data_IF_409491179940
#
_entry.id   IF_409491179940
#
_cell.length_a   1.000
_cell.length_b   1.000
_cell.length_c   1.000
_cell.angle_alpha   90.00
_cell.angle_beta   90.00
_cell.angle_gamma   90.00
#
_symmetry.space_group_name_H-M   'P 1'
#
loop_
_entity.id
_entity.type
_entity.pdbx_description
1 polymer ?
#
# COMPACT_ATOMS: atom_id res chain seq x y z
N UNK A 1 -33.38 -10.44 -4.75
CA UNK A 1 -32.68 -9.74 -5.57
C UNK A 1 -32.04 -10.22 -6.95
N UNK A 2 -32.82 -9.85 -7.89
CA UNK A 2 -32.70 -10.53 -9.37
C UNK A 2 -31.47 -10.03 -9.59
N UNK A 3 -29.99 -10.50 -9.68
CA UNK A 3 -29.08 -9.84 -10.40
C UNK A 3 -29.09 -10.01 -11.53
N UNK A 4 -29.31 -9.01 -12.29
CA UNK A 4 -29.73 -8.61 -13.99
C UNK A 4 -28.16 -8.75 -14.65
N UNK A 5 -27.49 -10.01 -15.02
CA UNK A 5 -26.25 -10.24 -15.75
C UNK A 5 -26.53 -9.84 -17.32
N UNK A 6 -26.23 -8.19 -16.81
CA UNK A 6 -25.90 -7.16 -18.43
C UNK A 6 -24.48 -6.74 -18.09
N UNK A 7 -23.92 -7.11 -19.08
CA UNK A 7 -22.73 -6.18 -19.56
C UNK A 7 -22.41 -5.18 -19.96
N UNK A 8 -22.31 -4.01 -19.71
CA UNK A 8 -22.13 -2.82 -20.48
C UNK A 8 -21.20 -2.44 -20.85
N UNK A 9 -20.46 -2.39 -22.16
CA UNK A 9 -19.44 -2.46 -22.86
C UNK A 9 -18.35 -1.16 -22.52
N UNK A 10 -19.11 -0.17 -22.75
CA UNK A 10 -18.40 1.90 -22.68
C UNK A 10 -18.90 1.57 -20.83
N UNK A 11 -19.23 1.49 -20.33
CA UNK A 11 -19.01 1.31 -18.50
C UNK A 11 -18.07 0.60 -17.86
N UNK A 12 -18.15 -0.37 -18.90
CA UNK A 12 -16.71 -1.82 -18.51
C UNK A 12 -15.30 -0.73 -18.51
N UNK A 13 -15.35 -0.34 -19.73
CA UNK A 13 -13.66 0.30 -20.13
C UNK A 13 -13.58 1.53 -18.96
N UNK A 14 -14.57 2.13 -18.65
CA UNK A 14 -14.31 3.05 -18.08
C UNK A 14 -14.36 2.83 -16.43
N UNK A 15 -14.84 1.58 -16.03
CA UNK A 15 -14.86 1.21 -14.54
C UNK A 15 -13.31 0.44 -14.48
N UNK A 16 -12.97 -0.82 -15.48
CA UNK A 16 -11.43 -1.44 -15.65
C UNK A 16 -10.54 -0.09 -15.66
N UNK A 17 -10.60 0.67 -16.42
CA UNK A 17 -9.41 1.90 -16.41
C UNK A 17 -9.56 2.82 -15.08
N UNK A 18 -10.40 3.14 -14.46
CA UNK A 18 -10.88 3.89 -13.21
C UNK A 18 -9.82 3.01 -12.02
N UNK A 19 -10.11 1.40 -12.07
CA UNK A 19 -9.47 0.62 -11.21
C UNK A 19 -7.92 0.28 -11.31
N UNK A 20 -7.50 0.18 -12.55
CA UNK A 20 -5.96 0.14 -12.65
C UNK A 20 -5.40 1.83 -12.13
N UNK A 21 -6.12 2.84 -12.87
CA UNK A 21 -5.50 4.56 -12.11
C UNK A 21 -5.70 4.43 -10.38
N UNK A 22 -6.17 3.93 -10.10
CA UNK A 22 -7.08 3.97 -8.56
C UNK A 22 -6.12 2.69 -7.88
N UNK A 23 -5.12 2.08 -8.35
CA UNK A 23 -4.91 0.90 -7.71
C UNK A 23 -3.28 1.77 -7.67
N UNK A 24 -2.98 2.21 -9.01
CA UNK A 24 -1.58 3.32 -8.25
C UNK A 24 -1.82 4.21 -7.14
N UNK A 25 -2.81 5.31 -7.05
CA UNK A 25 -3.32 6.24 -6.56
C UNK A 25 -3.44 6.05 -5.08
N UNK A 26 -4.05 4.19 -4.82
CA UNK A 26 -4.19 3.86 -3.87
C UNK A 26 -2.97 3.58 -2.80
N UNK A 27 -2.29 2.83 -3.77
CA UNK A 27 -0.49 2.12 -3.31
C UNK A 27 0.00 3.53 -2.81
N UNK A 28 0.64 4.99 -3.71
CA UNK A 28 1.13 5.74 -3.00
C UNK A 28 0.68 6.74 -2.25
N UNK A 29 -1.17 6.54 -2.07
CA UNK A 29 -1.45 7.16 -1.12
C UNK A 29 -1.50 6.92 0.35
N UNK A 30 -1.27 5.21 0.25
CA UNK A 30 -1.18 4.89 1.53
C UNK A 30 0.62 4.74 2.23
N UNK A 31 1.52 4.78 1.14
CA UNK A 31 2.98 5.33 1.48
C UNK A 31 2.84 6.66 1.89
N UNK A 32 2.52 7.47 1.11
CA UNK A 32 2.27 8.84 1.88
C UNK A 32 1.30 8.90 3.40
N UNK A 33 0.60 8.24 3.56
CA UNK A 33 0.22 7.96 5.19
C UNK A 33 1.52 7.40 5.92
N UNK A 34 2.18 6.54 5.93
CA UNK A 34 3.70 6.10 6.28
C UNK A 34 4.89 7.49 6.55
N UNK A 35 4.90 8.15 5.33
CA UNK A 35 5.58 9.10 5.11
C UNK A 35 5.02 10.16 5.98
N UNK A 36 4.01 10.40 5.95
CA UNK A 36 3.44 11.81 7.00
C UNK A 36 3.77 11.64 8.21
N UNK A 37 3.40 10.25 8.97
CA UNK A 37 3.50 9.95 10.65
C UNK A 37 5.70 9.70 10.63
N UNK A 38 6.23 9.43 9.85
CA UNK A 38 7.45 9.44 10.15
C UNK A 38 8.27 10.87 9.98
N UNK A 39 8.02 11.56 8.95
CA UNK A 39 8.00 12.92 8.84
C UNK A 39 7.52 14.23 10.18
N UNK A 40 6.37 13.35 11.12
CA UNK A 40 5.97 14.10 11.52
C UNK A 40 6.60 13.38 13.00
N UNK A 41 7.34 12.80 13.24
CA UNK A 41 8.15 12.02 13.88
C UNK A 41 9.83 12.69 14.05
N UNK A 42 10.08 13.00 12.93
CA UNK A 42 10.91 13.91 12.91
C UNK A 42 12.15 13.33 12.16
N UNK A 43 11.68 12.11 11.24
CA UNK A 43 12.33 10.93 10.59
C UNK A 43 12.79 11.97 8.91
N UNK A 44 13.66 11.42 8.45
CA UNK A 44 13.99 11.53 6.37
C UNK A 44 13.35 10.36 5.95
N UNK A 45 13.00 10.51 5.13
CA UNK A 45 12.18 9.67 4.14
C UNK A 45 12.32 9.40 2.53
N UNK A 46 12.64 8.32 2.15
CA UNK A 46 12.58 8.27 0.78
C UNK A 46 11.36 7.19 0.25
N UNK A 47 11.08 7.63 -0.61
CA UNK A 47 9.88 7.07 -1.45
C UNK A 47 9.95 6.30 -2.74
N UNK A 48 9.50 4.93 -2.59
CA UNK A 48 9.46 3.90 -3.71
C UNK A 48 8.65 3.34 -4.17
N UNK A 49 8.37 2.96 -5.46
CA UNK A 49 7.53 2.61 -6.28
C UNK A 49 6.04 1.87 -5.20
N UNK A 50 6.68 0.76 -4.24
CA UNK A 50 5.71 0.03 -3.62
C UNK A 50 5.98 -0.12 -2.15
N UNK A 51 6.86 1.08 -1.51
CA UNK A 51 7.29 1.22 0.01
C UNK A 51 7.74 2.28 -0.04
N UNK A 52 8.33 2.24 0.97
CA UNK A 52 9.13 4.01 1.58
C UNK A 52 10.17 3.17 2.61
N UNK A 53 11.17 3.95 2.56
CA UNK A 53 12.08 3.71 3.64
C UNK A 53 12.27 5.08 4.69
N UNK A 54 12.48 4.85 5.75
CA UNK A 54 12.85 6.15 6.95
C UNK A 54 14.01 6.22 7.66
N UNK A 55 14.62 6.93 8.04
CA UNK A 55 16.30 7.52 8.24
C UNK A 55 15.90 8.34 9.55
N UNK A 56 17.02 7.76 10.49
CA UNK A 56 17.02 9.23 11.79
C UNK A 56 17.62 10.30 10.53
N UNK A 57 17.19 11.66 11.12
CA UNK A 57 17.25 13.03 10.97
C UNK A 57 18.99 13.09 10.54
N UNK A 58 19.53 13.43 9.44
CA UNK A 58 20.69 13.98 8.69
C UNK A 58 21.43 12.38 8.39
N UNK A 59 20.98 11.15 8.75
CA UNK A 59 21.50 9.97 7.91
C UNK A 59 21.95 10.05 6.59
N UNK A 60 20.49 10.77 5.19
CA UNK A 60 20.78 10.47 4.11
C UNK A 60 21.75 11.31 3.55
N UNK A 61 22.10 12.38 4.35
CA UNK A 61 23.10 13.73 3.92
C UNK A 61 24.79 12.91 4.62
N UNK A 62 24.63 12.34 5.78
CA UNK A 62 26.07 11.50 5.98
C UNK A 62 27.27 11.17 5.02
N UNK A 63 28.09 11.79 4.84
CA UNK A 63 29.16 11.38 3.72
C UNK A 63 29.81 9.94 3.88
N UNK A 64 29.45 9.20 5.18
CA UNK A 64 29.49 7.37 5.27
C UNK A 64 28.61 6.67 4.63
N UNK A 65 27.42 7.89 4.63
CA UNK A 65 25.82 7.01 3.85
C UNK A 65 26.14 7.08 2.05
N UNK A 66 26.74 8.13 1.86
CA UNK A 66 27.23 8.54 0.23
C UNK A 66 28.00 7.02 -0.08
N UNK A 67 29.46 7.43 0.82
CA UNK A 67 30.64 6.37 0.48
C UNK A 67 29.54 4.78 0.53
N UNK A 68 28.98 4.08 1.30
CA UNK A 68 28.84 2.93 1.64
C UNK A 68 27.53 3.02 -0.11
N UNK A 69 26.78 3.87 -0.43
CA UNK A 69 25.81 3.85 -1.28
C UNK A 69 26.81 4.11 -3.07
N UNK A 70 28.26 4.54 -3.04
CA UNK A 70 29.08 4.17 -4.31
C UNK A 70 29.77 2.86 -3.83
N UNK A 71 29.79 2.35 -2.61
CA UNK A 71 30.29 0.82 -2.76
C UNK A 71 29.43 -0.10 -3.56
N UNK A 72 27.93 0.05 -2.67
CA UNK A 72 26.97 -0.80 -3.30
C UNK A 72 26.29 -0.76 -4.87
N UNK A 73 26.72 0.52 -5.42
CA UNK A 73 27.01 1.17 -6.80
C UNK A 73 27.77 0.31 -7.49
N UNK A 74 28.96 -0.26 -6.70
CA UNK A 74 30.06 -0.73 -7.84
C UNK A 74 30.21 -1.98 -7.66
N UNK A 75 29.24 -2.36 -6.19
CA UNK A 75 29.58 -4.04 -6.54
C UNK A 75 28.12 -4.33 -6.40
N UNK A 76 27.85 -5.80 -7.06
CA UNK A 76 26.50 -6.09 -7.23
C UNK A 76 25.90 -6.68 -5.56
N UNK A 77 25.43 -6.00 -5.03
CA UNK A 77 24.71 -6.17 -3.56
C UNK A 77 24.32 -7.40 -3.56
N UNK A 78 23.76 -7.97 -4.41
CA UNK A 78 23.16 -9.45 -4.43
C UNK A 78 24.26 -11.03 -4.44
N UNK A 79 25.43 -9.89 -4.68
CA UNK A 79 26.69 -11.26 -4.41
C UNK A 79 27.73 -10.84 -3.38
N UNK A 80 27.10 -10.35 -2.04
CA UNK A 80 27.78 -9.81 -1.04
C UNK A 80 29.10 -10.71 -0.92
N UNK A 81 28.45 -12.01 -1.25
CA UNK A 81 29.14 -12.66 -0.27
C UNK A 81 30.64 -13.12 -1.58
N UNK A 82 30.85 -12.66 -2.69
CA UNK A 82 31.96 -12.57 -3.19
C UNK A 82 32.47 -11.29 -3.16
N UNK A 83 32.21 -10.39 -2.15
CA UNK A 83 33.10 -9.56 -2.38
C UNK A 83 34.45 -9.61 -1.46
N UNK A 84 35.56 -8.38 -2.35
CA UNK A 84 36.80 -8.75 -1.17
C UNK A 84 36.37 -8.55 -0.30
N UNK A 85 37.27 -9.20 0.77
CA UNK A 85 37.61 -9.18 2.19
C UNK A 85 37.85 -7.68 2.78
N UNK A 86 38.53 -6.73 1.89
CA UNK A 86 39.03 -5.26 2.08
C UNK A 86 37.67 -4.62 2.27
N UNK A 87 36.42 -4.89 1.19
CA UNK A 87 35.54 -4.10 1.05
C UNK A 87 34.60 -4.58 1.81
N UNK A 88 34.45 -5.71 2.51
CA UNK A 88 33.78 -6.00 3.37
C UNK A 88 34.17 -5.46 4.59
N UNK A 89 34.82 -6.10 5.59
CA UNK A 89 35.75 -5.47 6.15
C UNK A 89 35.54 -3.39 6.45
N UNK A 90 35.76 -2.73 5.36
CA UNK A 90 35.55 -1.47 5.16
C UNK A 90 33.87 -1.35 5.75
N UNK A 91 33.50 -1.83 4.66
CA UNK A 91 31.56 -1.22 4.95
C UNK A 91 31.15 -1.71 6.46
N UNK A 92 31.22 -2.87 6.69
CA UNK A 92 31.33 -3.55 8.58
C UNK A 92 31.89 -2.06 9.58
N UNK A 93 32.82 -1.59 9.38
CA UNK A 93 33.36 -0.63 9.91
C UNK A 93 32.69 0.75 10.19
N UNK A 94 32.47 1.15 8.54
CA UNK A 94 31.64 1.95 8.15
C UNK A 94 30.42 1.84 8.57
N UNK A 95 29.91 0.73 8.76
CA UNK A 95 28.02 0.69 9.32
C UNK A 95 28.38 0.65 10.85
N UNK A 96 29.26 -0.10 11.89
CA UNK A 96 29.35 0.39 12.96
C UNK A 96 29.43 1.76 13.41
N UNK A 97 30.29 2.41 12.48
CA UNK A 97 30.31 3.88 12.95
C UNK A 97 29.04 4.74 12.74
N UNK A 98 28.63 3.79 11.74
CA UNK A 98 26.80 4.93 11.83
C UNK A 98 26.03 4.58 12.39
N UNK A 99 25.76 2.89 12.85
CA UNK A 99 24.95 2.70 13.75
C UNK A 99 25.26 3.28 15.40
N UNK A 100 25.94 4.01 15.54
CA UNK A 100 26.71 4.60 16.84
C UNK A 100 25.96 6.15 16.81
N UNK A 101 26.02 6.64 15.43
CA UNK A 101 25.87 8.04 15.26
C UNK A 101 24.08 8.05 15.09
N UNK A 102 23.67 7.23 14.61
CA UNK A 102 21.93 7.24 14.41
C UNK A 102 21.64 5.73 15.18
N UNK A 103 21.31 6.14 16.48
CA UNK A 103 20.53 4.39 16.60
C UNK A 103 19.63 4.21 16.37
N UNK A 104 19.64 2.84 16.59
CA UNK A 104 18.38 2.08 16.38
C UNK A 104 16.95 2.95 16.15
N UNK A 105 15.87 3.05 15.21
CA UNK A 105 14.58 3.49 15.53
C UNK A 105 14.02 2.66 16.49
N UNK A 106 13.13 3.69 17.95
CA UNK A 106 11.86 3.07 18.95
C UNK A 106 11.20 2.30 18.01
N UNK A 107 11.10 1.30 18.53
CA UNK A 107 9.96 -0.28 18.40
C UNK A 107 9.02 1.02 18.30
N UNK A 108 8.28 2.15 19.09
CA UNK A 108 7.16 2.65 19.25
C UNK A 108 6.78 3.75 17.85
N UNK A 109 7.86 4.10 17.42
CA UNK A 109 8.01 5.14 16.36
C UNK A 109 7.65 3.92 15.06
N UNK A 110 8.75 3.07 14.92
CA UNK A 110 8.37 2.22 13.64
C UNK A 110 6.83 1.36 13.75
N UNK A 111 6.08 1.13 14.86
CA UNK A 111 4.68 1.27 15.10
C UNK A 111 3.75 2.42 14.62
N UNK A 112 4.12 3.44 15.42
CA UNK A 112 3.09 4.33 14.75
C UNK A 112 3.20 4.72 12.79
N UNK A 113 3.97 4.56 12.54
CA UNK A 113 4.53 4.68 10.89
C UNK A 113 3.73 3.41 10.39
N UNK A 114 4.28 2.61 10.65
CA UNK A 114 3.17 1.66 10.43
C UNK A 114 1.73 1.51 10.07
N UNK A 115 0.89 2.27 11.48
CA UNK A 115 0.26 2.43 11.56
C UNK A 115 -0.09 3.59 10.32
N UNK A 116 0.67 4.50 9.92
CA UNK A 116 -0.08 5.74 8.88
C UNK A 116 -0.61 5.08 7.68
N UNK A 117 0.13 3.60 7.08
CA UNK A 117 -0.73 3.77 5.85
C UNK A 117 -2.04 3.16 5.77
N UNK A 118 -2.46 1.89 6.91
CA UNK A 118 -3.68 1.50 6.91
C UNK A 118 -4.40 2.61 7.15
N UNK A 119 -4.31 3.50 8.11
CA UNK A 119 -5.48 4.59 8.73
C UNK A 119 -5.66 5.69 7.51
N UNK A 120 -4.49 5.71 6.75
CA UNK A 120 -4.52 6.69 6.25
C UNK A 120 -6.10 6.21 4.93
N UNK A 121 -5.91 4.55 4.87
CA UNK A 121 -6.68 4.30 3.39
C UNK A 121 -7.65 3.88 4.16
N UNK A 122 -8.13 3.81 5.38
CA UNK A 122 -9.45 3.66 6.02
C UNK A 122 -10.22 5.12 6.10
N UNK A 123 -9.25 5.88 6.57
CA UNK A 123 -9.28 7.38 6.15
C UNK A 123 -10.16 7.87 4.86
N UNK A 124 -9.48 7.75 4.15
CA UNK A 124 -9.86 8.06 2.42
C UNK A 124 -11.25 7.51 2.26
N UNK A 125 -11.62 6.15 2.85
CA UNK A 125 -12.14 5.08 2.78
C UNK A 125 -13.80 6.06 3.20
N UNK A 126 -14.00 6.30 4.53
CA UNK A 126 -14.13 7.08 5.37
C UNK A 126 -14.70 8.26 4.97
N UNK A 127 -13.96 9.16 3.90
CA UNK A 127 -14.63 10.61 3.54
C UNK A 127 -15.08 9.87 1.67
N UNK A 128 -15.12 8.83 1.11
CA UNK A 128 -15.29 8.25 0.45
C UNK A 128 -17.37 8.31 0.75
N UNK A 129 -17.27 7.58 2.12
CA UNK A 129 -18.52 7.08 2.67
C UNK A 129 -19.19 7.84 3.27
N UNK A 130 -18.37 9.22 3.60
CA UNK A 130 -19.36 10.64 4.45
C UNK A 130 -19.96 11.49 2.49
N UNK A 131 -19.19 11.82 1.76
CA UNK A 131 -19.57 12.51 0.42
C UNK A 131 -20.76 11.40 -0.19
N UNK A 132 -21.05 10.14 -0.15
CA UNK A 132 -21.69 9.38 -0.71
C UNK A 132 -23.68 9.64 0.04
N UNK A 133 -22.94 9.40 1.68
CA UNK A 133 -23.78 9.83 2.87
C UNK A 133 -24.47 11.10 2.97
N UNK A 134 -24.01 12.07 2.36
CA UNK A 134 -24.11 13.66 2.47
C UNK A 134 -24.68 13.78 1.01
N UNK A 135 -24.37 13.32 0.13
CA UNK A 135 -25.40 13.33 -1.30
C UNK A 135 -26.32 12.84 -1.29
N UNK A 136 -26.50 11.55 -0.58
CA UNK A 136 -27.48 10.87 -0.78
C UNK A 136 -28.85 11.33 0.43
N UNK A 137 -28.89 12.17 0.97
CA UNK A 137 -29.68 13.05 1.37
C UNK A 137 -30.35 13.45 0.65
N UNK A 138 -29.87 14.04 -0.39
CA UNK A 138 -30.69 14.60 -1.94
C UNK A 138 -31.09 13.48 -2.88
N UNK A 139 -31.72 12.84 -2.67
CA UNK A 139 -32.22 11.88 -3.07
C UNK A 139 -33.32 12.48 -4.49
N UNK A 140 -32.72 13.31 -5.02
CA UNK A 140 -33.41 14.40 -6.26
C UNK A 140 -32.07 14.44 -7.28
N UNK A 141 -31.02 13.92 -6.81
CA UNK A 141 -30.13 14.00 -7.82
C UNK A 141 -29.39 13.03 -8.74
N UNK A 142 -29.58 13.01 -9.88
CA UNK A 142 -29.42 11.51 -10.36
C UNK A 142 -27.36 11.11 -10.76
N UNK A 143 -27.32 10.35 -10.34
CA UNK A 143 -25.53 9.77 -10.34
C UNK A 143 -24.83 10.59 -11.32
N UNK A 144 -23.86 11.12 -10.49
CA UNK A 144 -22.99 12.02 -11.19
C UNK A 144 -21.43 11.46 -11.14
N UNK A 145 -20.70 12.69 -11.36
CA UNK A 145 -19.31 11.70 -11.81
C UNK A 145 -18.77 11.64 -10.38
N UNK A 146 -19.15 12.38 -9.34
CA UNK A 146 -18.42 12.88 -8.13
C UNK A 146 -19.04 11.75 -6.96
N UNK A 147 -20.49 11.34 -7.56
CA UNK A 147 -20.64 9.72 -6.97
C UNK A 147 -20.16 8.48 -7.38
N UNK A 148 -19.55 8.76 -8.84
CA UNK A 148 -18.33 7.86 -8.96
C UNK A 148 -17.15 7.64 -8.17
N UNK A 149 -16.21 9.05 -8.34
CA UNK A 149 -15.32 8.91 -7.56
C UNK A 149 -15.04 8.70 -5.79
N UNK A 150 -16.62 9.14 -5.38
CA UNK A 150 -16.77 9.02 -3.92
C UNK A 150 -16.94 7.41 -3.46
N UNK A 151 -17.53 6.63 -4.68
CA UNK A 151 -17.65 5.38 -4.68
C UNK A 151 -16.18 4.12 -4.83
N UNK A 152 -15.09 5.37 -5.50
CA UNK A 152 -13.18 4.38 -5.87
C UNK A 152 -13.22 4.92 -4.31
N UNK A 153 -13.54 6.23 -3.77
CA UNK A 153 -12.46 6.54 -2.78
C UNK A 153 -12.85 5.42 -1.53
N UNK A 154 -14.45 5.38 -1.47
CA UNK A 154 -14.97 4.15 -0.69
C UNK A 154 -14.62 2.88 -0.79
N UNK A 155 -14.06 2.52 -1.91
CA UNK A 155 -13.58 1.66 -2.03
C UNK A 155 -11.47 0.95 -1.79
N UNK A 156 -11.42 2.08 -1.47
CA UNK A 156 -9.57 2.25 -0.81
C UNK A 156 -9.95 0.86 -0.13
N UNK A 157 -10.73 0.61 0.77
CA UNK A 157 -10.61 -0.68 1.85
C UNK A 157 -10.98 -1.83 1.44
N UNK A 158 -10.81 -2.03 -0.18
CA UNK A 158 -10.15 -3.40 -0.81
C UNK A 158 -9.04 -3.81 -0.70
N UNK A 159 -7.65 -2.71 -0.40
CA UNK A 159 -7.02 -2.86 0.41
C UNK A 159 -6.32 -3.75 0.90
N UNK A 160 -7.47 -3.68 2.28
CA UNK A 160 -7.59 -4.52 3.64
C UNK A 160 -7.59 -6.07 3.47
N UNK A 161 -8.96 -6.16 1.92
CA UNK A 161 -9.45 -7.54 1.45
C UNK A 161 -8.34 -8.24 0.83
N UNK A 162 -7.88 -7.54 0.18
CA UNK A 162 -6.33 -7.94 -0.87
C UNK A 162 -5.62 -8.25 -0.01
N UNK A 163 -4.76 -7.73 0.82
CA UNK A 163 -3.86 -7.92 1.53
C UNK A 163 -3.90 -9.22 2.60
N UNK A 164 -5.25 -9.27 3.22
CA UNK A 164 -5.36 -10.49 3.66
C UNK A 164 -5.24 -11.59 2.91
N UNK A 165 -6.15 -11.85 1.87
CA UNK A 165 -6.46 -12.70 0.53
C UNK A 165 -5.21 -13.43 -0.10
N UNK A 166 -4.31 -12.68 -0.58
CA UNK A 166 -3.24 -12.69 -0.95
C UNK A 166 -2.20 -13.38 0.13
N UNK A 167 -1.92 -12.63 1.27
CA UNK A 167 -1.19 -13.46 2.60
C UNK A 167 -2.16 -15.15 2.45
N UNK A 168 -3.27 -15.20 2.57
CA UNK A 168 -4.22 -16.32 2.49
C UNK A 168 -3.25 -17.32 1.57
N UNK A 169 -3.68 -16.72 0.15
CA UNK A 169 -2.63 -17.66 -0.75
C UNK A 169 -1.50 -17.60 -1.19
N UNK A 170 -0.63 -16.97 -0.41
CA UNK A 170 0.75 -17.09 0.08
C UNK A 170 0.93 -18.57 0.82
N UNK A 171 0.13 -18.50 2.02
CA UNK A 171 -0.06 -19.93 2.82
C UNK A 171 0.04 -20.97 2.26
N UNK A 172 -1.25 -21.14 1.36
CA UNK A 172 -2.05 -21.94 0.90
C UNK A 172 -1.07 -22.54 -0.29
N UNK A 173 -0.87 -21.72 -1.02
CA UNK A 173 -0.06 -22.03 -2.51
C UNK A 173 1.69 -22.10 -1.94
N UNK A 174 2.57 -21.42 -1.52
CA UNK A 174 3.81 -21.31 -1.30
C UNK A 174 4.52 -21.74 0.40
N UNK A 175 3.30 -22.16 1.25
CA UNK A 175 3.43 -22.58 2.76
C UNK A 175 4.69 -21.12 3.06
N UNK A 176 4.61 -19.95 2.95
CA UNK A 176 4.70 -19.13 3.72
C UNK A 176 4.28 -18.90 5.08
N UNK A 177 5.48 -18.14 6.25
CA UNK A 177 5.12 -18.09 7.02
C UNK A 177 5.03 -16.66 7.41
N UNK A 178 5.74 -15.70 6.99
CA UNK A 178 6.35 -14.84 7.38
C UNK A 178 5.32 -13.44 6.38
N UNK A 179 4.65 -12.50 7.26
CA UNK A 179 4.06 -11.48 6.47
C UNK A 179 4.29 -10.37 6.55
N UNK A 180 4.75 -9.36 5.67
CA UNK A 180 5.72 -8.47 5.54
C UNK A 180 4.19 -7.13 5.20
N UNK A 181 3.04 -7.02 5.47
CA UNK A 181 2.32 -6.38 5.46
C UNK A 181 1.69 -5.85 6.58
N UNK A 182 1.12 -4.61 6.50
CA UNK A 182 1.19 -3.40 8.09
C UNK A 182 0.35 -3.90 8.50
N UNK A 183 -0.54 -4.37 8.69
CA UNK A 183 -1.69 -5.37 9.18
C UNK A 183 -1.28 -6.09 10.18
N UNK A 184 -0.65 -7.20 9.52
CA UNK A 184 0.17 -8.18 10.53
C UNK A 184 1.35 -7.48 11.15
N UNK A 185 2.23 -6.64 10.81
CA UNK A 185 3.18 -5.84 11.63
C UNK A 185 2.75 -5.70 12.98
N UNK A 186 1.68 -4.78 12.74
CA UNK A 186 0.82 -4.25 13.96
C UNK A 186 0.34 -5.24 15.08
N UNK A 187 -0.06 -6.65 14.23
CA UNK A 187 -1.17 -7.92 15.11
C UNK A 187 0.13 -8.09 16.19
N UNK A 188 1.66 -8.69 15.10
CA UNK A 188 2.86 -8.85 15.75
C UNK A 188 2.94 -7.96 17.48
N UNK A 189 3.57 -6.49 16.80
CA UNK A 189 3.78 -5.50 17.67
C UNK A 189 2.81 -5.35 18.90
N UNK A 190 1.55 -5.58 19.03
CA UNK A 190 0.50 -5.84 20.21
C UNK A 190 0.61 -6.86 21.44
N UNK A 191 1.38 -8.12 20.07
CA UNK A 191 1.32 -9.33 20.79
C UNK A 191 0.24 -10.14 20.59
N UNK A 192 -0.51 -9.80 19.70
CA UNK A 192 -2.24 -10.65 19.30
C UNK A 192 -1.65 -11.82 18.42
N UNK A 193 -2.05 -12.76 18.20
CA UNK A 193 -2.32 -13.77 16.77
C UNK A 193 -2.01 -12.83 15.12
N UNK A 194 -0.99 -13.48 14.62
CA UNK A 194 -0.86 -11.78 13.50
C UNK A 194 -1.86 -12.34 12.26
N UNK A 195 -2.54 -13.00 12.57
CA UNK A 195 -4.33 -12.99 11.63
C UNK A 195 -5.46 -11.80 12.36
N UNK A 196 -4.99 -11.57 13.76
CA UNK A 196 -6.29 -11.16 14.50
C UNK A 196 -6.57 -9.43 13.51
N UNK A 197 -5.51 -8.62 13.65
CA UNK A 197 -5.65 -7.40 12.95
C UNK A 197 -5.95 -7.45 11.77
N UNK A 198 -4.99 -7.78 10.84
CA UNK A 198 -5.59 -8.30 9.36
C UNK A 198 -7.35 -8.89 9.36
N UNK A 199 -7.23 -9.70 10.05
CA UNK A 199 -8.92 -10.40 9.94
C UNK A 199 -10.06 -9.44 9.99
N UNK A 200 -9.83 -8.40 11.15
CA UNK A 200 -10.78 -7.63 11.42
C UNK A 200 -11.12 -6.52 10.10
N UNK A 201 -9.50 -6.01 9.70
CA UNK A 201 -9.42 -5.14 9.19
C UNK A 201 -10.15 -5.42 7.25
N UNK A 202 -9.94 -6.69 6.91
CA UNK A 202 -10.67 -7.42 5.73
C UNK A 202 -12.25 -7.33 6.41
N UNK A 203 -12.66 -7.65 7.38
CA UNK A 203 -13.93 -7.43 7.81
C UNK A 203 -15.21 -6.30 7.46
N UNK A 204 -13.73 -5.22 8.01
CA UNK A 204 -14.17 -4.23 8.06
C UNK A 204 -14.68 -3.36 6.04
N UNK A 205 -13.16 -4.12 5.53
CA UNK A 205 -13.17 -3.66 4.08
C UNK A 205 -14.38 -4.47 3.26
N UNK A 206 -14.70 -5.71 3.74
CA UNK A 206 -16.03 -6.23 2.99
C UNK A 206 -17.22 -5.51 3.68
N UNK A 207 -17.32 -5.33 4.67
CA UNK A 207 -18.65 -4.08 4.87
C UNK A 207 -18.90 -3.05 4.41
N UNK A 208 -17.82 -2.32 4.04
CA UNK A 208 -18.29 -1.25 3.68
C UNK A 208 -17.99 -1.34 2.02
N UNK A 209 -17.08 -2.44 1.34
CA UNK A 209 -17.35 -2.77 -0.05
C UNK A 209 -18.67 -3.26 -0.64
N UNK A 210 -19.38 -4.22 0.77
CA UNK A 210 -20.93 -4.65 0.37
C UNK A 210 -22.03 -3.38 0.21
N UNK A 211 -21.49 -2.87 1.13
CA UNK A 211 -22.70 -1.39 1.42
C UNK A 211 -22.52 -1.01 0.08
N UNK A 212 -21.41 -0.22 -0.23
CA UNK A 212 -21.20 0.88 -1.27
C UNK A 212 -21.59 -0.25 -2.51
N UNK A 213 -21.56 -1.44 -3.28
CA UNK A 213 -21.64 -1.94 -4.41
C UNK A 213 -23.10 -2.47 -4.35
N UNK A 214 -23.80 -2.95 -3.22
CA UNK A 214 -25.24 -3.37 -3.08
C UNK A 214 -26.36 -2.45 -2.51
N UNK A 215 -25.90 -1.21 -1.81
CA UNK A 215 -26.71 0.12 -1.34
C UNK A 215 -26.65 1.00 -2.36
N UNK A 216 -25.23 1.49 -2.78
CA UNK A 216 -25.18 2.45 -3.14
C UNK A 216 -25.41 2.92 -4.95
N UNK A 217 -24.52 1.62 -5.22
CA UNK A 217 -24.79 1.81 -6.71
C UNK A 217 -25.52 1.42 -7.49
N UNK A 218 -26.65 1.69 -8.83
CA UNK A 218 -27.68 1.40 -9.21
C UNK A 218 -27.47 -0.10 -9.54
N UNK A 219 -28.78 -0.99 -9.36
CA UNK A 219 -29.18 -2.33 -9.93
C UNK A 219 -28.13 -2.68 -10.72
N UNK A 220 -28.45 -2.17 -11.99
CA UNK A 220 -28.25 -2.44 -13.44
C UNK A 220 -26.67 -2.36 -13.76
N UNK A 221 -26.00 -1.18 -13.02
CA UNK A 221 -24.26 -1.37 -12.76
C UNK A 221 -23.92 -2.25 -11.94
N UNK A 222 -24.41 -2.81 -11.39
CA UNK A 222 -23.41 -4.10 -9.99
C UNK A 222 -22.69 -5.28 -11.04
N UNK A 223 -23.28 -5.40 -11.50
CA UNK A 223 -22.87 -6.64 -12.39
C UNK A 223 -21.13 -5.98 -13.00
N UNK A 224 -21.67 -5.57 -14.12
CA UNK A 224 -20.43 -4.84 -15.00
C UNK A 224 -19.49 -4.69 -14.22
N UNK A 225 -19.65 -3.49 -13.02
CA UNK A 225 -19.20 -2.68 -12.33
C UNK A 225 -17.86 -4.22 -11.25
N UNK A 226 -18.57 -5.16 -10.85
CA UNK A 226 -18.00 -6.07 -9.57
C UNK A 226 -16.87 -6.70 -11.16
N UNK A 227 -17.29 -7.07 -12.23
CA UNK A 227 -16.62 -7.71 -13.27
C UNK A 227 -15.43 -7.09 -13.38
N UNK A 228 -15.95 -5.77 -13.69
CA UNK A 228 -14.87 -4.34 -14.69
C UNK A 228 -13.84 -4.46 -13.76
N UNK A 229 -14.36 -4.27 -12.62
CA UNK A 229 -13.31 -3.61 -11.13
C UNK A 229 -12.31 -4.63 -10.64
N UNK A 230 -12.51 -6.05 -10.70
CA UNK A 230 -11.85 -7.06 -10.55
C UNK A 230 -10.82 -7.20 -11.30
N UNK A 231 -10.84 -7.19 -12.66
CA UNK A 231 -10.46 -7.47 -13.85
C UNK A 231 -8.92 -6.35 -13.69
N UNK A 232 -9.78 -5.02 -13.66
CA UNK A 232 -9.30 -3.53 -13.56
C UNK A 232 -8.09 -3.65 -12.50
N UNK A 233 -8.52 -4.51 -11.18
CA UNK A 233 -7.81 -4.71 -10.25
C UNK A 233 -6.58 -5.39 -10.49
N UNK A 234 -6.78 -6.42 -10.71
CA UNK A 234 -5.66 -7.28 -11.17
C UNK A 234 -4.80 -7.21 -11.89
N UNK A 235 -5.17 -6.03 -13.42
CA UNK A 235 -4.08 -5.71 -14.12
C UNK A 235 -3.76 -4.18 -13.70
N UNK A 236 -4.67 -3.72 -12.98
CA UNK A 236 -3.30 -2.49 -12.17
C UNK A 236 -2.45 -2.83 -11.47
N UNK A 237 -2.14 -4.13 -10.09
CA UNK A 237 -2.00 -4.46 -9.77
C UNK A 237 -1.02 -5.18 -10.47
N UNK A 238 -0.89 -5.90 -11.65
CA UNK A 238 0.05 -6.42 -12.19
C UNK A 238 1.25 -5.76 -13.11
N UNK A 239 0.57 -4.04 -13.66
CA UNK A 239 1.06 -3.69 -14.08
C UNK A 239 2.10 -2.67 -13.49
N UNK A 240 1.67 -2.40 -12.40
CA UNK A 240 2.34 -1.21 -11.34
C UNK A 240 3.58 -2.42 -11.17
N UNK A 241 2.96 -3.11 -10.12
CA UNK A 241 3.96 -4.09 -9.71
C UNK A 241 5.06 -4.96 -10.98
N UNK A 242 4.60 -5.19 -11.88
CA UNK A 242 5.77 -5.76 -13.05
C UNK A 242 6.00 -4.93 -13.43
N UNK A 243 6.36 -4.06 -13.35
CA UNK A 243 7.26 -2.92 -13.70
C UNK A 243 7.25 -1.72 -14.03
N UNK A 244 5.82 -1.24 -14.25
CA UNK A 244 5.54 0.40 -14.45
C UNK A 244 5.91 1.13 -13.22
N UNK A 245 5.80 0.81 -11.89
CA UNK A 245 6.05 1.59 -10.58
C UNK A 245 7.43 1.58 -10.58
N UNK A 246 8.21 0.32 -10.74
CA UNK A 246 10.21 0.29 -10.93
C UNK A 246 10.89 1.12 -12.01
N UNK A 247 9.91 1.31 -13.54
CA UNK A 247 10.32 2.34 -14.24
C UNK A 247 10.06 3.63 -14.08
N UNK A 248 9.11 4.04 -13.54
CA UNK A 248 8.50 5.13 -12.81
C UNK A 248 9.74 5.97 -11.57
N UNK A 249 10.01 4.75 -10.61
CA UNK A 249 10.55 5.39 -9.62
C UNK A 249 12.13 5.22 -9.59
N UNK A 250 12.80 5.25 -11.16
CA UNK A 250 13.79 4.70 -11.43
C UNK A 250 14.95 4.16 -10.32
N UNK A 251 15.24 2.86 -10.14
CA UNK A 251 15.58 2.18 -8.95
C UNK A 251 17.04 2.28 -9.06
N UNK A 252 17.71 3.50 -8.75
CA UNK A 252 19.12 3.82 -7.92
C UNK A 252 18.74 3.46 -6.65
N UNK A 253 18.89 2.22 -6.02
CA UNK A 253 19.00 1.82 -4.80
C UNK A 253 19.18 3.09 -4.08
N UNK A 254 18.26 2.84 -2.64
CA UNK A 254 18.73 3.56 -1.65
C UNK A 254 18.21 2.32 -0.63
N UNK A 255 19.33 2.04 0.04
CA UNK A 255 19.19 0.73 1.27
C UNK A 255 18.43 1.80 2.61
#
# INVERSE_FOLDING_TARGET
>A
MRLRFKVLPKFSIVVCTAFILFTVIGTLSHELGHITVAKYLGYDTTLDFGSMSWYPKGYLEDPIVHELNTIVETYDYNNYEDWPEEITLKVESLSMVLNENYPIISETDNFYITLGGPIQTLLTSGIGLLILYLRRKVWCIPFQFVDGLAVMMALFALREVFNYVHALYDVVCFSETEFMADEFKISRYLGYNEWLIPSVAMIIGVLISAFVIFKILPVHYRFTFILSGFIGGIVGYGLWFGGFGAMLFNSNICL
#
